data_IF_012140325324
#
_entry.id   IF_012140325324
#
_cell.length_a   1.000
_cell.length_b   1.000
_cell.length_c   1.000
_cell.angle_alpha   90.00
_cell.angle_beta   90.00
_cell.angle_gamma   90.00
#
_symmetry.space_group_name_H-M   'P 1'
#
loop_
_entity.id
_entity.type
_entity.pdbx_description
1 polymer ?
#
# COMPACT_ATOMS: atom_id res chain seq x y z
N UNK A 1 -2.08 0.27 6.54
CA UNK A 1 -1.65 1.09 5.12
C UNK A 1 -2.05 0.43 4.09
N UNK A 2 -2.55 0.78 3.37
CA UNK A 2 -3.22 0.22 1.81
C UNK A 2 -3.02 0.92 0.71
N UNK A 3 -2.22 0.27 -0.25
CA UNK A 3 -1.02 0.33 -1.30
C UNK A 3 -1.89 -0.17 -2.57
N UNK A 4 -1.86 0.43 -3.87
CA UNK A 4 -2.40 -0.53 -4.38
C UNK A 4 -2.04 0.09 -6.37
N UNK A 5 -1.39 -0.66 -7.16
CA UNK A 5 -1.46 -0.28 -8.48
C UNK A 5 -2.34 -0.85 -9.34
N UNK A 6 -2.90 -0.24 -10.65
CA UNK A 6 -3.67 -0.28 -11.47
C UNK A 6 -3.37 -0.21 -12.75
N UNK A 7 -3.22 -0.78 -13.81
CA UNK A 7 -2.75 -0.31 -15.38
C UNK A 7 -3.70 0.74 -15.72
N UNK A 8 -3.76 1.79 -16.72
CA UNK A 8 -4.18 2.97 -17.07
C UNK A 8 -4.07 2.33 -18.75
N UNK A 9 -5.81 2.20 -19.07
CA UNK A 9 -5.55 1.59 -20.64
C UNK A 9 -5.02 2.81 -21.65
N UNK A 10 -5.28 4.33 -21.11
CA UNK A 10 -4.71 5.49 -21.71
C UNK A 10 -3.55 5.41 -22.14
N UNK A 11 -2.97 5.45 -21.17
CA UNK A 11 -1.07 5.93 -21.38
C UNK A 11 0.05 4.78 -21.18
N UNK A 12 -0.80 3.57 -21.13
CA UNK A 12 0.10 2.29 -20.41
C UNK A 12 0.71 2.63 -18.80
N UNK A 13 0.18 3.56 -17.96
CA UNK A 13 1.29 3.81 -16.95
C UNK A 13 0.23 3.27 -15.57
N UNK A 14 0.57 2.41 -15.11
CA UNK A 14 -0.02 1.95 -13.89
C UNK A 14 -0.56 3.62 -12.26
N UNK A 15 -1.70 3.54 -12.11
CA UNK A 15 -1.81 4.54 -11.11
C UNK A 15 -1.89 3.23 -9.93
N UNK A 16 -1.21 4.14 -9.02
CA UNK A 16 -0.87 3.80 -7.54
C UNK A 16 -1.80 4.83 -6.56
N UNK A 17 -2.65 3.61 -5.81
CA UNK A 17 -3.30 4.15 -4.09
C UNK A 17 -2.92 4.15 -3.22
N UNK A 18 -2.70 4.74 -1.95
CA UNK A 18 -2.42 4.38 -0.43
C UNK A 18 -3.32 5.35 -0.03
N UNK A 19 -3.96 4.89 1.38
CA UNK A 19 -4.75 5.44 2.50
C UNK A 19 -3.96 4.72 3.56
N UNK A 20 -3.66 5.89 4.41
CA UNK A 20 -3.33 6.02 5.45
C UNK A 20 -4.35 5.85 6.79
N UNK A 21 -4.05 4.81 8.16
CA UNK A 21 -5.13 4.85 8.96
C UNK A 21 -3.96 5.01 10.46
N UNK A 22 -4.27 6.06 10.68
CA UNK A 22 -3.81 6.18 12.76
C UNK A 22 -5.17 5.63 13.25
N UNK A 23 -5.57 4.64 14.13
CA UNK A 23 -6.36 3.59 14.46
C UNK A 23 -7.27 3.60 13.37
N UNK A 24 -8.52 3.82 13.89
CA UNK A 24 -9.46 3.66 12.64
C UNK A 24 -9.92 5.24 11.39
N UNK A 25 -8.88 6.42 12.20
CA UNK A 25 -8.98 7.59 11.35
C UNK A 25 -8.32 7.40 10.41
N UNK A 26 -8.57 7.59 9.36
CA UNK A 26 -8.28 8.38 7.53
C UNK A 26 -7.44 9.36 7.78
N UNK A 27 -5.99 9.36 7.74
CA UNK A 27 -5.08 10.19 7.78
C UNK A 27 -4.54 10.63 6.56
N UNK A 28 -4.23 10.09 5.88
CA UNK A 28 -3.67 10.12 4.13
C UNK A 28 -4.47 9.31 3.18
N UNK A 29 -4.78 9.77 2.30
CA UNK A 29 -5.20 9.59 0.69
C UNK A 29 -4.30 10.01 -0.82
N UNK A 30 -3.48 8.86 -0.81
CA UNK A 30 -3.33 9.34 -2.01
C UNK A 30 -3.53 8.42 -3.52
N UNK A 31 -3.52 9.25 -4.41
CA UNK A 31 -3.80 8.42 -5.84
C UNK A 31 -2.74 9.53 -6.87
N UNK A 32 -1.70 8.69 -7.74
CA UNK A 32 -1.35 9.14 -8.67
C UNK A 32 -0.63 7.97 -9.72
N UNK A 33 -0.36 8.73 -10.91
CA UNK A 33 0.13 7.74 -11.74
C UNK A 33 1.19 7.62 -11.50
N UNK A 34 2.03 6.52 -12.34
CA UNK A 34 3.76 6.01 -12.23
C UNK A 34 4.11 6.57 -12.88
N UNK A 35 5.20 7.77 -12.69
CA UNK A 35 6.13 7.91 -13.79
C UNK A 35 6.87 7.31 -14.85
N UNK A 36 6.80 5.93 -14.15
CA UNK A 36 7.65 4.44 -14.95
C UNK A 36 7.01 3.92 -15.21
N UNK A 37 6.58 2.77 -16.30
CA UNK A 37 6.31 2.13 -17.47
C UNK A 37 6.19 0.57 -16.54
N UNK A 38 5.76 0.16 -15.98
CA UNK A 38 6.06 -1.43 -15.08
C UNK A 38 6.00 -2.33 -16.26
N UNK A 39 6.54 -3.73 -16.37
CA UNK A 39 6.62 -4.69 -17.12
C UNK A 39 5.36 -5.84 -16.98
N UNK A 40 5.10 -5.67 -15.64
CA UNK A 40 4.20 -6.85 -15.00
C UNK A 40 3.33 -6.01 -13.54
N UNK A 41 2.14 -6.86 -13.52
CA UNK A 41 1.57 -5.90 -12.16
C UNK A 41 1.95 -6.13 -10.76
N UNK A 42 2.83 -7.38 -10.77
CA UNK A 42 3.64 -7.56 -9.36
C UNK A 42 4.83 -6.42 -9.39
N UNK A 43 5.33 -5.68 -10.40
CA UNK A 43 6.50 -4.97 -10.30
C UNK A 43 5.55 -3.37 -10.16
N UNK A 44 4.50 -3.22 -10.86
CA UNK A 44 3.73 -2.44 -10.67
C UNK A 44 2.98 -1.81 -8.84
N UNK A 45 2.38 -3.41 -8.45
CA UNK A 45 2.17 -3.39 -6.62
C UNK A 45 2.99 -2.95 -6.17
N UNK A 46 4.35 -3.62 -6.58
CA UNK A 46 5.48 -3.48 -5.87
C UNK A 46 5.96 -2.15 -5.46
N UNK A 47 6.49 -1.10 -6.66
CA UNK A 47 6.23 0.25 -6.69
C UNK A 47 5.45 1.17 -5.78
N UNK A 48 4.14 0.81 -5.93
CA UNK A 48 2.79 1.04 -5.50
C UNK A 48 3.48 1.38 -3.72
N UNK A 49 3.71 0.22 -3.24
CA UNK A 49 4.00 -0.24 -1.74
C UNK A 49 5.81 0.65 -1.15
N UNK A 50 6.53 0.45 -2.22
CA UNK A 50 8.08 1.36 -2.13
C UNK A 50 7.60 2.81 -1.57
N UNK A 51 6.72 2.89 -2.66
CA UNK A 51 5.74 4.81 -2.61
C UNK A 51 5.71 4.77 -1.36
N UNK A 52 4.47 4.20 -0.91
CA UNK A 52 3.71 4.04 -0.06
C UNK A 52 4.58 4.29 1.49
N UNK A 53 5.66 3.24 1.48
CA UNK A 53 6.87 2.78 2.56
C UNK A 53 7.50 4.42 2.56
N UNK A 54 7.95 4.93 1.37
CA UNK A 54 8.76 6.07 1.40
C UNK A 54 8.20 7.56 1.63
N UNK A 55 6.53 7.77 1.27
CA UNK A 55 6.06 9.13 0.84
C UNK A 55 5.59 9.19 2.53
N UNK A 56 5.31 8.19 2.94
CA UNK A 56 4.23 8.40 4.34
C UNK A 56 4.16 7.37 5.53
N UNK A 57 4.04 6.09 5.47
CA UNK A 57 4.40 5.02 6.50
C UNK A 57 5.24 5.53 7.16
N UNK A 58 6.87 5.73 6.55
CA UNK A 58 8.17 6.01 7.81
C UNK A 58 8.33 7.41 8.20
N UNK A 59 7.34 8.63 7.41
CA UNK A 59 6.89 9.60 7.74
C UNK A 59 6.48 9.96 9.08
N UNK A 60 5.25 8.90 8.68
CA UNK A 60 4.17 9.29 10.02
C UNK A 60 4.53 8.04 11.43
N UNK A 61 5.77 7.07 11.17
CA UNK A 61 6.23 6.65 12.00
C UNK A 61 6.95 7.62 12.92
N UNK A 62 7.90 8.22 12.05
CA UNK A 62 8.96 8.89 12.26
C UNK A 62 8.12 10.06 13.39
N UNK A 63 6.74 10.70 12.94
CA UNK A 63 6.30 12.04 13.24
C UNK A 63 5.57 11.24 14.44
N UNK A 64 4.89 10.44 14.76
CA UNK A 64 4.69 9.61 16.16
C UNK A 64 5.71 9.51 17.39
N UNK A 65 6.71 8.92 16.67
CA UNK A 65 7.86 8.02 17.61
C UNK A 65 7.99 10.05 18.11
N UNK A 66 8.40 11.00 17.02
CA UNK A 66 9.18 12.33 18.11
C UNK A 66 8.05 12.75 18.59
N UNK A 67 6.36 12.00 18.73
CA UNK A 67 5.67 12.91 19.77
C UNK A 67 5.43 12.00 21.35
N UNK A 68 6.13 11.48 21.24
CA UNK A 68 6.21 10.24 22.12
C UNK A 68 5.19 9.07 22.28
N UNK A 69 5.18 8.52 20.93
CA UNK A 69 4.05 7.45 20.60
C UNK A 69 4.95 6.00 20.17
N UNK A 70 5.52 5.42 20.85
CA UNK A 70 6.21 4.22 20.63
C UNK A 70 4.58 3.41 19.83
N UNK A 71 5.32 3.03 18.40
CA UNK A 71 4.49 2.32 17.47
C UNK A 71 4.89 0.52 17.15
N UNK A 72 4.31 -0.11 17.21
CA UNK A 72 4.31 -1.20 16.58
C UNK A 72 4.30 -1.41 15.14
N UNK A 73 5.02 -2.73 15.02
CA UNK A 73 4.78 -2.86 13.69
C UNK A 73 3.76 -2.16 12.71
N UNK A 74 3.81 -0.93 11.35
CA UNK A 74 2.57 -0.82 10.83
C UNK A 74 2.08 -1.80 9.81
N UNK A 75 0.67 -2.31 9.82
CA UNK A 75 0.31 -3.34 8.53
C UNK A 75 0.50 -2.46 7.46
N UNK A 76 0.45 -3.17 6.23
CA UNK A 76 0.94 -2.56 5.09
C UNK A 76 -0.36 -3.54 4.58
N UNK A 77 -1.25 -3.97 4.28
CA UNK A 77 -2.64 -4.00 3.59
C UNK A 77 -2.19 -4.49 2.13
N UNK A 78 -2.06 -5.89 1.53
CA UNK A 78 -2.14 -5.85 0.78
C UNK A 78 -2.88 -6.91 -0.63
N UNK A 79 -3.07 -6.62 -1.63
CA UNK A 79 -4.56 -7.73 -2.18
C UNK A 79 -3.23 -8.58 -3.06
N UNK A 80 -2.44 -8.34 -3.55
CA UNK A 80 -1.41 -8.80 -4.35
C UNK A 80 -0.41 -9.89 -3.84
N UNK A 81 -0.71 -11.46 -4.07
CA UNK A 81 0.11 -12.33 -3.74
C UNK A 81 1.81 -12.00 -3.61
N UNK A 82 1.91 -11.89 -4.65
CA UNK A 82 3.55 -11.88 -5.06
C UNK A 82 4.28 -10.68 -4.24
N UNK A 83 3.63 -9.51 -4.45
CA UNK A 83 3.76 -8.38 -3.31
C UNK A 83 4.20 -9.20 -1.85
N UNK A 84 3.49 -9.70 -1.48
CA UNK A 84 3.43 -10.04 -0.26
C UNK A 84 4.88 -10.80 0.14
N UNK A 85 5.00 -11.71 -1.17
CA UNK A 85 5.97 -12.77 -0.94
C UNK A 85 7.10 -12.28 -1.12
N UNK A 86 7.68 -11.23 -2.17
CA UNK A 86 8.21 -10.59 -2.32
C UNK A 86 8.64 -9.52 -0.96
N UNK A 87 7.74 -9.36 0.36
CA UNK A 87 8.25 -9.26 1.37
C UNK A 87 8.84 -9.93 2.27
N UNK A 88 8.59 -11.21 2.02
CA UNK A 88 9.11 -12.70 2.98
C UNK A 88 10.09 -13.08 2.85
N UNK A 89 10.41 -13.31 1.73
CA UNK A 89 11.52 -14.43 0.87
C UNK A 89 12.99 -13.69 0.36
N UNK A 90 14.26 -13.75 0.62
CA UNK A 90 15.20 -13.59 0.49
C UNK A 90 15.82 -14.06 -0.96
N UNK A 91 14.95 -13.44 -2.27
CA UNK A 91 15.40 -13.93 -3.68
C UNK A 91 15.38 -12.97 -4.41
N UNK A 92 16.67 -12.91 -4.58
CA UNK A 92 17.11 -11.91 -5.77
C UNK A 92 17.15 -13.00 -7.52
N UNK A 93 16.23 -12.50 -7.93
CA UNK A 93 15.63 -13.18 -8.99
C UNK A 93 16.69 -12.27 -10.47
N UNK A 94 17.60 -13.16 -10.78
CA UNK A 94 18.63 -12.59 -11.70
C UNK A 94 17.99 -11.89 -12.64
N UNK A 95 17.68 -10.78 -13.10
CA UNK A 95 17.45 -9.20 -14.19
C UNK A 95 16.64 -8.28 -14.15
N UNK A 96 16.16 -8.08 -12.61
CA UNK A 96 15.44 -6.97 -12.51
C UNK A 96 16.16 -5.95 -11.08
N UNK A 97 17.20 -5.29 -11.98
CA UNK A 97 18.15 -4.62 -11.13
C UNK A 97 17.55 -3.08 -10.50
N UNK A 98 16.29 -2.97 -11.03
CA UNK A 98 15.17 -1.57 -10.60
C UNK A 98 14.54 -1.77 -9.27
N UNK A 99 14.17 -3.42 -9.58
CA UNK A 99 13.18 -4.02 -8.66
C UNK A 99 13.51 -4.42 -7.46
N UNK A 100 14.86 -5.05 -7.75
CA UNK A 100 15.64 -5.57 -6.73
C UNK A 100 15.63 -4.16 -5.61
N UNK A 101 16.08 -3.44 -5.47
CA UNK A 101 16.33 -2.03 -4.57
C UNK A 101 14.88 -1.93 -3.99
N UNK A 102 14.19 -1.80 -4.78
CA UNK A 102 12.55 -1.40 -4.04
C UNK A 102 12.10 -2.68 -2.83
N UNK A 103 12.84 -3.79 -3.93
CA UNK A 103 12.10 -5.07 -2.72
C UNK A 103 13.19 -5.00 -1.46
N UNK A 104 14.13 -4.78 -1.64
CA UNK A 104 15.31 -4.55 -0.64
C UNK A 104 14.87 -3.78 0.48
N UNK A 105 14.58 -2.58 -0.05
CA UNK A 105 13.93 -1.68 0.83
C UNK A 105 12.61 -2.23 1.72
N UNK A 106 11.92 -2.66 1.06
CA UNK A 106 10.78 -3.13 2.13
C UNK A 106 11.13 -4.32 2.82
N UNK A 107 12.33 -5.42 1.89
CA UNK A 107 12.64 -6.91 3.33
C UNK A 107 13.22 -5.87 4.35
N UNK A 108 14.05 -4.80 4.10
CA UNK A 108 15.29 -4.31 5.26
C UNK A 108 13.96 -4.05 6.37
N UNK A 109 12.91 -2.91 6.21
CA UNK A 109 11.90 -2.14 6.77
C UNK A 109 11.42 -3.79 7.35
N UNK A 110 10.89 -4.65 6.52
CA UNK A 110 10.14 -5.97 7.37
C UNK A 110 11.37 -6.22 8.43
N UNK A 111 12.64 -6.91 8.07
CA UNK A 111 13.34 -7.42 8.80
C UNK A 111 13.68 -6.75 10.50
N UNK A 112 13.67 -5.37 10.18
CA UNK A 112 13.51 -3.99 11.05
C UNK A 112 12.40 -4.46 12.04
N UNK A 113 11.54 -5.05 12.08
CA UNK A 113 10.11 -5.02 12.34
C UNK A 113 9.64 -3.68 11.97
N UNK A 114 9.74 -2.89 11.48
CA UNK A 114 9.12 -1.63 10.97
C UNK A 114 7.54 -1.30 10.61
N UNK A 115 7.27 -2.17 9.67
CA UNK A 115 6.22 -3.21 9.15
C UNK A 115 6.17 -4.42 8.78
N UNK A 116 4.83 -4.35 8.50
CA UNK A 116 4.03 -6.26 8.85
C UNK A 116 3.00 -6.65 7.40
N UNK A 117 3.76 -7.33 6.73
CA UNK A 117 2.72 -6.70 5.44
C UNK A 117 1.74 -8.47 5.96
N UNK A 118 0.29 -7.97 4.86
CA UNK A 118 -0.80 -8.90 5.35
C UNK A 118 -1.72 -8.38 3.69
N UNK A 119 -2.03 -10.15 3.43
CA UNK A 119 -2.56 -10.30 2.52
C UNK A 119 -4.42 -10.11 2.62
N UNK A 120 -4.88 -9.37 2.19
CA UNK A 120 -6.42 -9.25 1.84
C UNK A 120 -6.93 -9.69 0.86
N UNK A 121 -8.34 -9.88 1.08
CA UNK A 121 -8.98 -9.90 -0.07
C UNK A 121 -9.53 -8.88 -0.67
N UNK A 122 -9.28 -8.95 -2.51
CA UNK A 122 -9.48 -7.51 -3.24
C UNK A 122 -10.97 -6.51 -3.24
N UNK A 123 -12.09 -7.35 -2.87
CA UNK A 123 -13.08 -7.68 -2.79
C UNK A 123 -13.57 -5.99 -1.32
N UNK A 124 -12.32 -6.03 -0.50
CA UNK A 124 -12.27 -5.53 0.55
C UNK A 124 -11.09 -4.55 0.96
N UNK A 125 -10.75 -4.14 -0.28
CA UNK A 125 -9.32 -3.55 -0.55
C UNK A 125 -9.75 -2.27 -0.65
N UNK A 126 -9.65 -0.81 -0.05
CA UNK A 126 -10.10 0.47 -0.10
C UNK A 126 -9.39 1.02 -0.86
N UNK A 127 -8.45 0.99 -1.28
CA UNK A 127 -7.47 0.96 -1.98
C UNK A 127 -7.59 1.56 -3.53
N UNK A 128 -8.59 0.51 -4.31
CA UNK A 128 -9.33 0.18 -4.87
C UNK A 128 -9.78 1.58 -5.59
N UNK A 129 -10.58 2.38 -4.86
CA UNK A 129 -11.11 3.17 -5.19
C UNK A 129 -10.63 4.83 -5.46
N UNK A 130 -9.12 4.75 -5.43
CA UNK A 130 -8.13 5.49 -6.14
C UNK A 130 -7.11 4.85 -7.76
N UNK A 131 -7.87 3.56 -7.65
CA UNK A 131 -7.00 2.97 -8.40
C UNK A 131 -7.93 2.72 -9.87
N UNK A 132 -8.87 2.37 -9.86
CA UNK A 132 -10.09 2.19 -11.25
C UNK A 132 -11.28 2.59 -10.61
N UNK A 133 -11.67 2.90 -11.84
CA UNK A 133 -13.30 2.76 -12.12
C UNK A 133 -14.02 1.54 -11.26
N UNK A 134 -15.58 1.81 -10.55
CA UNK A 134 -15.56 0.68 -9.47
C UNK A 134 -17.03 0.14 -9.61
N UNK A 135 -17.50 -0.56 -10.20
CA UNK A 135 -19.04 -0.96 -9.60
C UNK A 135 -20.02 0.15 -9.11
N UNK A 136 -20.74 0.26 -8.77
CA UNK A 136 -21.47 1.46 -7.80
C UNK A 136 -21.62 0.54 -6.44
N UNK A 137 -22.15 -0.98 -6.49
CA UNK A 137 -22.45 -1.77 -5.38
C UNK A 137 -20.55 -2.11 -4.65
N UNK A 138 -19.97 -2.13 -5.29
CA UNK A 138 -18.39 -2.30 -4.87
C UNK A 138 -17.93 -0.73 -4.44
N UNK A 139 -18.24 0.31 -5.13
CA UNK A 139 -17.44 2.01 -4.70
C UNK A 139 -19.01 1.89 -3.22
N UNK A 140 -20.17 1.90 -3.28
CA UNK A 140 -20.57 1.96 -1.89
C UNK A 140 -19.94 0.78 -0.45
N UNK A 141 -19.83 -0.23 -1.08
CA UNK A 141 -19.46 -1.13 0.12
C UNK A 141 -18.05 -0.60 0.93
N UNK A 142 -17.23 -0.25 -0.39
CA UNK A 142 -15.53 0.38 -0.13
C UNK A 142 -15.86 1.62 0.77
N UNK A 143 -16.38 2.42 0.61
CA UNK A 143 -16.57 3.84 1.11
C UNK A 143 -17.59 3.08 2.86
N UNK A 144 -18.59 2.53 2.78
CA UNK A 144 -19.19 2.36 3.58
C UNK A 144 -17.94 1.92 4.30
N UNK A 145 -17.07 1.02 4.58
CA UNK A 145 -15.95 0.52 4.95
C UNK A 145 -14.95 1.46 5.78
N UNK A 146 -14.88 2.76 5.31
CA UNK A 146 -13.85 3.93 5.53
C UNK A 146 -14.48 4.79 6.67
N UNK A 147 -16.28 4.89 6.15
CA UNK A 147 -17.17 5.75 7.23
C UNK A 147 -17.27 4.87 8.36
N UNK A 148 -17.51 3.38 8.40
CA UNK A 148 -17.93 2.66 9.43
C UNK A 148 -16.56 2.80 10.60
N UNK A 149 -15.37 2.62 9.56
CA UNK A 149 -13.79 2.89 10.79
C UNK A 149 -13.99 3.86 11.20
N UNK A 150 -14.16 5.55 10.82
CA UNK A 150 -14.51 6.77 11.35
C UNK A 150 -15.57 6.45 12.55
N UNK A 151 -16.58 6.27 12.17
CA UNK A 151 -18.17 6.65 13.09
C UNK A 151 -17.26 5.26 14.34
N UNK A 152 -16.96 4.22 14.25
CA UNK A 152 -16.73 3.22 15.53
C UNK A 152 -15.42 4.25 16.42
N UNK A 153 -15.35 5.34 15.99
CA UNK A 153 -14.35 5.70 17.34
C UNK A 153 -14.92 7.17 18.28
N UNK A 154 -16.15 6.48 17.97
CA UNK A 154 -17.37 8.20 18.73
C UNK A 154 -18.45 7.02 19.57
N UNK A 155 -18.08 5.67 19.61
CA UNK A 155 -18.76 5.07 20.60
C UNK A 155 -17.58 4.23 21.64
#
# INVERSE_FOLDING_TARGET
MRCRSTGNLDNSHSTSAHIGYIGHSVVSFTSKTQGSLSTSTAESEIKAVNQCLKAEALALRGMLNLMGFSQDATIIEEDNQACVYASEIPHMTRGMRHLDLAELLIKEIVDAKEIKTLKVASADYTSALGTKRLSLPLFNKLTSRIIDKILRVNL
#
